data_IF_378773242014
#
_entry.id   IF_378773242014
#
_cell.length_a   1.000
_cell.length_b   1.000
_cell.length_c   1.000
_cell.angle_alpha   90.00
_cell.angle_beta   90.00
_cell.angle_gamma   90.00
#
_symmetry.space_group_name_H-M   'P 1'
#
loop_
_entity.id
_entity.type
_entity.pdbx_description
1 polymer ?
#
# COMPACT_ATOMS: atom_id res chain seq x y z
N UNK A 1 2.87 3.99 9.38
CA UNK A 1 1.54 4.02 8.74
C UNK A 1 0.67 5.39 8.87
N UNK A 2 0.43 5.80 7.91
CA UNK A 2 -0.54 7.54 7.84
C UNK A 2 -2.05 6.77 8.78
N UNK A 3 -1.48 8.67 9.66
CA UNK A 3 -2.67 9.25 10.61
C UNK A 3 -4.59 9.34 9.78
N UNK A 4 -5.14 8.04 10.56
CA UNK A 4 -6.44 8.31 9.83
C UNK A 4 -7.30 10.12 10.71
N UNK A 5 -7.89 10.23 9.80
CA UNK A 5 -8.90 11.28 10.16
C UNK A 5 -10.00 10.74 11.26
N UNK A 6 -10.63 11.41 11.89
CA UNK A 6 -11.74 11.07 13.20
C UNK A 6 -12.46 12.04 13.06
N UNK A 7 -13.78 12.15 13.43
CA UNK A 7 -14.83 12.78 13.65
C UNK A 7 -14.57 13.96 14.14
N UNK A 8 -14.54 15.27 14.43
CA UNK A 8 -14.39 16.35 14.84
C UNK A 8 -12.99 16.58 15.22
N UNK A 9 -12.18 16.03 14.25
CA UNK A 9 -10.99 15.55 14.33
C UNK A 9 -9.99 16.18 12.88
N UNK A 10 -10.41 17.17 12.69
CA UNK A 10 -9.26 17.03 11.20
C UNK A 10 -7.80 17.06 11.40
N UNK A 11 -6.92 16.55 10.09
CA UNK A 11 -6.04 16.40 10.23
C UNK A 11 -5.71 17.98 10.36
N UNK A 12 -4.23 17.95 11.43
CA UNK A 12 -3.14 19.11 11.02
C UNK A 12 -2.19 18.97 9.57
N UNK A 13 -1.98 20.49 9.38
CA UNK A 13 -0.91 20.13 8.02
C UNK A 13 0.43 19.00 7.70
N UNK A 14 0.83 19.32 9.20
CA UNK A 14 1.59 18.38 9.43
C UNK A 14 1.52 16.82 9.33
N UNK A 15 0.79 16.55 9.96
CA UNK A 15 -0.32 15.39 9.81
C UNK A 15 -0.80 14.57 7.88
N UNK A 16 -0.98 15.47 7.11
CA UNK A 16 -1.43 15.51 6.23
C UNK A 16 0.17 15.53 4.76
N UNK A 17 1.14 16.34 5.50
CA UNK A 17 2.45 16.27 4.89
C UNK A 17 3.10 14.49 5.36
N UNK A 18 3.21 14.64 6.35
CA UNK A 18 3.74 13.42 6.92
C UNK A 18 2.74 11.73 5.98
N UNK A 19 1.45 12.04 6.18
CA UNK A 19 0.77 11.26 5.38
C UNK A 19 1.27 11.23 3.65
N UNK A 20 1.20 11.96 3.10
CA UNK A 20 1.48 12.95 1.58
C UNK A 20 2.93 11.82 1.08
N UNK A 21 3.85 11.84 2.27
CA UNK A 21 5.54 11.36 2.10
C UNK A 21 5.02 9.90 2.27
N UNK A 22 4.34 9.35 3.01
CA UNK A 22 3.72 7.90 3.42
C UNK A 22 3.34 7.57 1.76
N UNK A 23 2.43 8.22 1.01
CA UNK A 23 1.95 7.80 -0.01
C UNK A 23 2.70 7.86 -1.24
N UNK A 24 3.60 8.80 -1.10
CA UNK A 24 4.73 9.00 -2.12
C UNK A 24 5.45 8.00 -2.61
N UNK A 25 5.77 7.05 -1.16
CA UNK A 25 6.53 5.79 -1.26
C UNK A 25 5.76 4.70 -1.80
N UNK A 26 4.41 4.85 -1.43
CA UNK A 26 3.77 3.25 -1.15
C UNK A 26 3.08 3.25 -2.38
N UNK A 27 2.95 4.17 -3.43
CA UNK A 27 2.30 3.99 -4.42
C UNK A 27 2.70 3.40 -5.69
N UNK A 28 4.47 3.80 -5.70
CA UNK A 28 5.16 2.88 -6.99
C UNK A 28 5.44 1.18 -6.54
N UNK A 29 5.70 0.92 -5.09
CA UNK A 29 5.90 -0.19 -4.51
C UNK A 29 4.33 -0.81 -4.68
N UNK A 30 3.20 -0.77 -4.43
CA UNK A 30 1.68 -0.53 -4.85
C UNK A 30 1.99 -1.22 -6.43
N UNK A 31 1.99 -0.28 -7.29
CA UNK A 31 2.16 -0.66 -8.79
C UNK A 31 3.14 -1.87 -8.99
N UNK A 32 4.42 -1.84 -8.87
CA UNK A 32 5.70 -2.75 -9.05
C UNK A 32 4.86 -4.24 -8.53
N UNK A 33 4.06 -4.42 -7.15
CA UNK A 33 3.42 -5.60 -6.56
C UNK A 33 2.58 -6.00 -7.18
N UNK A 34 1.62 -4.99 -7.92
CA UNK A 34 0.46 -5.51 -8.97
C UNK A 34 1.00 -5.95 -9.72
N UNK A 35 1.98 -5.48 -10.54
CA UNK A 35 2.85 -6.27 -11.75
C UNK A 35 3.34 -7.47 -11.79
N UNK A 36 4.14 -8.09 -10.56
CA UNK A 36 4.44 -9.00 -10.07
C UNK A 36 3.12 -10.21 -9.81
N UNK A 37 2.43 -9.82 -9.33
CA UNK A 37 1.37 -10.43 -8.91
C UNK A 37 0.48 -11.05 -10.14
N UNK A 38 0.64 -10.41 -11.40
CA UNK A 38 0.01 -10.49 -12.64
C UNK A 38 0.58 -12.05 -13.13
N UNK A 39 1.88 -12.47 -12.34
CA UNK A 39 2.59 -13.99 -13.29
C UNK A 39 2.10 -14.68 -12.13
N UNK A 40 1.70 -16.15 -12.61
CA UNK A 40 0.84 -16.81 -12.00
C UNK A 40 1.79 -18.20 -10.88
N UNK A 41 2.66 -17.87 -11.37
CA UNK A 41 4.14 -18.01 -10.49
C UNK A 41 4.19 -17.65 -9.09
N UNK A 42 3.53 -16.12 -8.86
CA UNK A 42 3.86 -15.62 -7.62
C UNK A 42 2.49 -15.36 -7.46
N UNK A 43 1.49 -15.56 -7.91
CA UNK A 43 0.36 -14.95 -7.24
C UNK A 43 -0.33 -16.21 -7.24
N UNK A 44 -0.24 -17.56 -7.47
CA UNK A 44 -0.82 -18.89 -7.12
C UNK A 44 0.13 -19.61 -6.11
N UNK A 45 -0.60 -20.15 -5.14
CA UNK A 45 -0.31 -21.40 -4.62
C UNK A 45 0.28 -22.49 -4.89
N UNK A 46 1.22 -22.68 -5.07
CA UNK A 46 1.87 -24.05 -5.36
C UNK A 46 1.45 -24.91 -4.39
N UNK A 47 0.99 -26.36 -5.38
CA UNK A 47 0.69 -27.29 -4.64
C UNK A 47 1.03 -28.79 -5.19
N UNK A 48 2.50 -29.34 -4.77
CA UNK A 48 3.04 -30.20 -4.53
C UNK A 48 2.08 -31.91 -5.45
N UNK A 49 1.80 -32.38 -6.26
CA UNK A 49 1.30 -33.22 -6.97
C UNK A 49 1.81 -34.45 -6.95
N UNK A 50 2.94 -34.62 -6.62
CA UNK A 50 3.63 -35.80 -6.44
C UNK A 50 3.43 -37.16 -5.33
#
# INVERSE_FOLDING_TARGET
>A
MPKKRRKMNPLNKENKLHNRTISKDRVPAEHVIGAVKRFKIVSDRYRNRF
#
